data_IF_137565106469
#
_entry.id   IF_137565106469
#
_cell.length_a   1.000
_cell.length_b   1.000
_cell.length_c   1.000
_cell.angle_alpha   90.00
_cell.angle_beta   90.00
_cell.angle_gamma   90.00
#
_symmetry.space_group_name_H-M   'P 1'
#
loop_
_entity.id
_entity.type
_entity.pdbx_description
1 polymer ?
#
# COMPACT_ATOMS: atom_id res chain seq x y z
N UNK A 1 5.75 15.60 -16.62
CA UNK A 1 4.56 14.86 -16.75
C UNK A 1 4.11 13.25 -17.07
N UNK A 2 3.45 12.37 -15.79
CA UNK A 2 3.36 10.89 -15.25
C UNK A 2 3.43 9.78 -16.65
N UNK A 3 4.07 9.01 -16.95
CA UNK A 3 4.14 8.18 -17.66
C UNK A 3 2.99 7.54 -17.48
N UNK A 4 2.17 7.25 -19.02
CA UNK A 4 0.69 6.48 -18.95
C UNK A 4 0.21 5.69 -18.43
N UNK A 5 1.38 4.74 -18.13
CA UNK A 5 0.94 3.24 -17.22
C UNK A 5 0.88 3.25 -16.30
N UNK A 6 1.86 4.50 -15.27
CA UNK A 6 1.42 4.82 -13.78
C UNK A 6 0.31 5.82 -13.81
N UNK A 7 -0.03 6.48 -14.73
CA UNK A 7 -1.18 7.30 -14.67
C UNK A 7 -2.56 6.23 -14.65
N UNK A 8 -2.74 5.64 -15.42
CA UNK A 8 -3.46 4.74 -15.32
C UNK A 8 -3.82 3.31 -13.94
N UNK A 9 -2.51 3.14 -13.70
CA UNK A 9 -2.13 2.57 -12.48
C UNK A 9 -2.66 3.24 -11.58
N UNK A 10 -2.28 3.90 -10.95
CA UNK A 10 -3.02 5.29 -10.06
C UNK A 10 -4.64 5.55 -9.60
N UNK A 11 -4.97 6.21 -11.15
CA UNK A 11 -6.32 6.09 -11.57
C UNK A 11 -7.14 4.92 -10.97
N UNK A 12 -6.65 3.62 -11.28
CA UNK A 12 -7.16 2.26 -10.69
C UNK A 12 -7.49 1.97 -9.46
N UNK A 13 -6.50 2.34 -8.64
CA UNK A 13 -6.33 2.80 -7.59
C UNK A 13 -6.50 3.40 -6.48
N UNK A 14 -6.79 4.79 -6.86
CA UNK A 14 -7.74 5.99 -6.53
C UNK A 14 -9.41 5.59 -6.29
N UNK A 15 -9.84 4.99 -7.60
CA UNK A 15 -11.61 4.69 -7.87
C UNK A 15 -11.76 3.26 -7.31
N UNK A 16 -10.43 2.63 -6.54
CA UNK A 16 -10.87 1.38 -5.53
C UNK A 16 -11.22 2.17 -4.14
N UNK A 17 -10.26 3.59 -4.22
CA UNK A 17 -10.18 3.44 -2.28
C UNK A 17 -11.26 4.90 -1.97
N UNK A 18 -11.85 5.88 -3.25
CA UNK A 18 -12.98 6.81 -3.52
C UNK A 18 -14.40 5.35 -3.37
N UNK A 19 -14.70 5.17 -2.25
CA UNK A 19 -15.81 4.05 -2.17
C UNK A 19 -17.07 4.84 -2.08
N UNK A 20 -17.22 6.16 -1.65
CA UNK A 20 -18.39 6.93 -0.87
C UNK A 20 -18.63 7.52 -2.42
N UNK A 21 -17.56 7.83 -3.70
CA UNK A 21 -17.12 8.21 -4.84
C UNK A 21 -17.80 9.99 -4.28
N UNK A 22 -17.22 10.21 -3.96
CA UNK A 22 -17.13 11.89 -3.61
C UNK A 22 -15.52 12.54 -4.11
N UNK A 23 -15.31 11.97 -4.54
CA UNK A 23 -13.96 12.78 -5.69
C UNK A 23 -13.00 12.45 -5.01
N UNK A 24 -12.94 12.20 -3.58
CA UNK A 24 -11.50 12.40 -2.76
C UNK A 24 -11.59 10.86 -1.73
N UNK A 25 -10.32 11.14 -1.41
CA UNK A 25 -10.16 10.01 -0.75
C UNK A 25 -10.40 10.39 1.06
N UNK A 26 -10.99 9.87 1.81
CA UNK A 26 -11.05 10.39 3.35
C UNK A 26 -9.81 9.37 4.50
N UNK A 27 -9.32 10.29 4.98
CA UNK A 27 -8.42 9.36 6.28
C UNK A 27 -8.94 7.79 6.69
N UNK A 28 -10.87 7.47 6.52
CA UNK A 28 -10.92 6.42 6.61
C UNK A 28 -10.93 5.42 5.54
N UNK A 29 -11.58 5.75 4.57
CA UNK A 29 -11.75 5.18 3.10
C UNK A 29 -9.85 4.71 3.06
N UNK A 30 -9.20 5.41 3.27
CA UNK A 30 -7.32 5.24 3.20
C UNK A 30 -7.18 4.24 4.13
N UNK A 31 -8.02 4.16 5.53
CA UNK A 31 -7.65 3.15 6.75
C UNK A 31 -8.35 1.92 5.80
N UNK A 32 -9.44 1.93 5.50
CA UNK A 32 -10.07 0.64 4.86
C UNK A 32 -9.46 -0.10 3.94
N UNK A 33 -8.80 0.65 2.84
CA UNK A 33 -7.99 -0.05 1.72
C UNK A 33 -6.72 -0.18 2.18
N UNK A 34 -6.32 -0.01 3.30
CA UNK A 34 -4.98 -0.20 3.61
C UNK A 34 -5.13 -1.79 4.12
N UNK A 35 -6.49 -1.43 5.51
CA UNK A 35 -7.01 -2.62 6.15
C UNK A 35 -7.03 -4.13 5.24
N UNK A 36 -7.96 -3.57 4.03
CA UNK A 36 -7.88 -4.49 3.15
C UNK A 36 -6.88 -5.22 2.36
N UNK A 37 -5.60 -4.49 1.96
CA UNK A 37 -4.89 -4.76 1.36
C UNK A 37 -3.99 -5.46 2.66
N UNK A 38 -4.20 -5.32 3.66
CA UNK A 38 -3.20 -6.30 4.42
C UNK A 38 -3.71 -7.32 4.53
N UNK A 39 -5.17 -7.49 4.96
CA UNK A 39 -6.00 -9.09 5.06
C UNK A 39 -6.19 -9.63 3.66
N UNK A 40 -5.71 -8.94 2.60
CA UNK A 40 -5.44 -9.95 1.47
C UNK A 40 -3.93 -10.60 1.54
N UNK A 41 -2.75 -10.15 2.02
CA UNK A 41 -1.76 -10.31 2.14
C UNK A 41 -1.21 -11.25 3.28
N UNK A 42 -2.17 -11.36 4.29
CA UNK A 42 -2.02 -12.03 5.65
C UNK A 42 -2.46 -13.33 5.09
N UNK A 43 -1.87 -14.06 4.57
CA UNK A 43 -2.20 -15.72 3.68
C UNK A 43 -2.55 -16.44 4.92
N UNK A 44 -1.90 -16.68 6.07
CA UNK A 44 -2.17 -17.25 6.91
C UNK A 44 -3.21 -17.09 8.21
N UNK A 45 -3.93 -16.08 7.88
CA UNK A 45 -4.79 -14.98 8.64
C UNK A 45 -4.27 -15.13 10.41
N UNK A 46 -2.96 -14.87 10.87
CA UNK A 46 -2.31 -14.81 12.02
C UNK A 46 -2.05 -13.01 12.26
N UNK A 47 -2.46 -12.24 11.43
CA UNK A 47 -2.41 -10.99 12.13
C UNK A 47 -1.31 -10.28 11.69
N UNK A 48 -0.34 -10.79 11.34
CA UNK A 48 0.91 -10.26 10.67
C UNK A 48 0.88 -10.78 9.57
N UNK A 49 1.98 -9.58 8.52
CA UNK A 49 3.06 -9.71 7.31
C UNK A 49 3.84 -10.81 7.79
N UNK A 50 4.39 -12.12 7.24
CA UNK A 50 5.36 -12.55 7.56
C UNK A 50 6.40 -13.34 6.41
N UNK A 51 7.30 -13.98 6.55
CA UNK A 51 7.72 -14.56 5.54
C UNK A 51 6.85 -16.02 5.34
N UNK A 52 5.71 -16.34 6.25
CA UNK A 52 5.14 -17.43 6.25
C UNK A 52 4.02 -17.08 5.09
N UNK A 53 3.46 -16.08 5.15
CA UNK A 53 2.52 -15.08 4.24
C UNK A 53 2.94 -15.17 2.93
N UNK A 54 4.14 -14.78 2.64
CA UNK A 54 4.97 -15.04 1.14
C UNK A 54 4.96 -16.46 0.76
N UNK A 55 5.61 -17.22 1.46
CA UNK A 55 5.63 -18.80 1.34
C UNK A 55 4.34 -18.85 0.46
N UNK A 56 3.42 -18.85 1.16
CA UNK A 56 1.73 -19.27 1.17
C UNK A 56 1.41 -18.70 -0.55
N UNK A 57 1.89 -17.52 -0.58
CA UNK A 57 1.43 -16.96 -1.79
C UNK A 57 2.34 -17.16 -2.72
N UNK A 58 3.58 -17.27 -2.50
CA UNK A 58 4.71 -17.97 -3.55
C UNK A 58 3.96 -19.38 -4.42
N UNK A 59 3.49 -20.17 -3.18
CA UNK A 59 2.45 -21.65 -3.55
C UNK A 59 1.53 -21.24 -4.39
N UNK A 60 0.33 -20.48 -4.31
CA UNK A 60 -0.53 -20.54 -4.76
C UNK A 60 -0.48 -19.79 -6.40
N UNK A 61 0.62 -18.85 -5.92
CA UNK A 61 0.94 -18.65 -7.86
C UNK A 61 1.97 -19.78 -8.32
N UNK A 62 2.11 -20.56 -7.97
CA UNK A 62 3.07 -22.10 -8.87
C UNK A 62 4.23 -21.51 -8.78
N UNK A 63 4.75 -20.45 -8.30
CA UNK A 63 6.69 -19.80 -8.08
C UNK A 63 7.12 -20.68 -6.92
N UNK A 64 8.58 -21.19 -7.56
CA UNK A 64 9.27 -22.02 -6.79
C UNK A 64 9.67 -20.64 -5.73
N UNK A 65 10.03 -20.52 -3.97
CA UNK A 65 10.46 -19.77 -3.30
C UNK A 65 11.89 -19.18 -3.88
N UNK A 66 12.58 -18.61 -4.88
CA UNK A 66 14.03 -18.54 -5.11
C UNK A 66 14.65 -17.52 -4.31
N UNK A 67 14.08 -16.38 -3.60
CA UNK A 67 14.25 -15.48 -2.62
C UNK A 67 15.09 -16.07 -1.35
N UNK A 68 16.30 -15.06 -1.53
CA UNK A 68 16.89 -15.26 -0.10
C UNK A 68 15.87 -14.35 0.83
N UNK A 69 15.30 -15.12 2.33
CA UNK A 69 14.74 -15.21 3.16
C UNK A 69 13.85 -13.73 3.69
N UNK A 70 14.39 -12.81 3.41
CA UNK A 70 14.33 -11.59 3.79
C UNK A 70 12.94 -10.89 3.53
N UNK A 71 11.96 -10.56 4.31
CA UNK A 71 10.75 -9.82 4.20
C UNK A 71 11.24 -8.55 4.08
N UNK A 72 12.26 -7.93 4.12
CA UNK A 72 12.91 -6.48 3.80
C UNK A 72 13.03 -6.50 1.81
N UNK A 73 12.90 -7.91 1.71
CA UNK A 73 13.24 -7.63 -0.20
C UNK A 73 11.89 -7.30 -0.46
N UNK A 74 10.87 -7.80 0.23
CA UNK A 74 9.38 -7.92 -0.53
C UNK A 74 8.51 -6.66 0.38
N UNK A 75 9.16 -5.89 1.16
CA UNK A 75 8.65 -5.21 2.07
C UNK A 75 9.42 -3.64 2.50
N UNK A 76 10.10 -3.42 1.20
CA UNK A 76 11.44 -2.59 1.44
C UNK A 76 10.97 -0.97 2.19
N UNK A 77 10.28 -0.59 2.27
CA UNK A 77 9.73 0.33 3.12
C UNK A 77 9.33 -0.02 5.17
N UNK A 78 9.39 -1.11 5.46
CA UNK A 78 9.21 -2.45 6.89
C UNK A 78 10.45 -2.29 7.57
N UNK A 79 9.85 -1.24 8.73
CA UNK A 79 11.05 -1.43 9.72
C UNK A 79 10.06 -2.10 10.98
N UNK A 80 9.74 -3.26 10.65
CA UNK A 80 9.13 -4.07 11.35
C UNK A 80 9.72 -4.96 12.75
N UNK A 81 9.42 -5.14 13.93
CA UNK A 81 10.31 -5.56 14.88
C UNK A 81 9.70 -7.25 14.57
N UNK A 82 11.47 -7.92 14.96
CA UNK A 82 11.33 -9.18 14.68
C UNK A 82 10.74 -9.87 13.24
N UNK A 83 11.01 -9.22 12.25
CA UNK A 83 10.51 -9.95 11.29
C UNK A 83 9.25 -10.26 10.36
N UNK A 84 8.30 -9.21 11.33
CA UNK A 84 6.71 -9.37 10.81
C UNK A 84 6.08 -8.40 11.03
N UNK A 85 5.82 -7.47 9.99
CA UNK A 85 4.39 -6.38 10.02
C UNK A 85 3.06 -6.66 10.40
N UNK A 86 3.06 -5.96 11.54
CA UNK A 86 1.42 -6.05 11.95
C UNK A 86 0.48 -4.64 11.54
N UNK A 87 -0.70 -4.61 11.34
CA UNK A 87 -1.76 -3.78 10.49
C UNK A 87 -1.34 -2.58 11.13
N UNK A 88 -1.34 -2.23 12.23
CA UNK A 88 -0.29 -0.90 12.96
C UNK A 88 0.77 -0.06 12.18
N UNK A 89 1.58 -1.26 11.88
CA UNK A 89 2.69 -0.35 11.51
C UNK A 89 2.62 -0.63 9.79
N UNK A 90 2.02 -1.55 9.12
CA UNK A 90 1.71 -1.53 8.09
C UNK A 90 0.70 -0.24 7.33
N UNK A 91 -0.40 0.17 8.33
CA UNK A 91 -1.19 1.63 8.05
C UNK A 91 0.33 2.57 8.46
N UNK A 92 0.92 2.85 9.54
CA UNK A 92 1.83 4.01 9.33
C UNK A 92 3.28 3.76 8.45
N UNK A 93 3.29 2.70 7.85
CA UNK A 93 4.05 2.96 6.65
C UNK A 93 3.25 3.63 5.58
N UNK A 94 2.49 2.92 5.47
CA UNK A 94 1.41 3.51 3.97
C UNK A 94 0.83 5.22 5.01
N UNK A 95 0.57 5.29 5.69
CA UNK A 95 0.55 6.54 5.97
C UNK A 95 1.30 7.78 5.92
N UNK A 96 2.56 7.45 6.19
CA UNK A 96 3.88 8.17 5.76
C UNK A 96 3.81 8.70 4.48
N UNK A 97 3.88 7.20 3.45
CA UNK A 97 3.83 7.38 2.12
C UNK A 97 2.20 8.61 1.76
N UNK A 98 1.41 8.08 2.03
CA UNK A 98 0.23 9.18 1.40
C UNK A 98 -0.18 10.46 2.57
N UNK A 99 0.52 10.83 3.67
CA UNK A 99 0.59 11.97 3.90
C UNK A 99 1.27 12.99 3.39
N UNK A 100 2.85 12.74 2.47
CA UNK A 100 3.15 13.37 1.49
C UNK A 100 2.17 14.11 0.27
N UNK A 101 1.28 13.68 0.10
CA UNK A 101 -0.07 13.83 -0.53
C UNK A 101 -1.11 14.68 -0.74
N UNK A 102 -1.01 14.81 1.28
CA UNK A 102 -2.24 15.67 1.16
C UNK A 102 -1.61 17.28 1.26
N UNK A 103 -1.24 17.94 0.38
CA UNK A 103 -0.57 19.11 0.47
C UNK A 103 -1.14 20.21 0.74
N UNK A 104 -2.60 20.15 0.75
CA UNK A 104 -3.37 21.68 1.35
C UNK A 104 -3.84 21.13 2.83
N UNK A 105 -3.47 19.77 3.51
CA UNK A 105 -3.55 19.81 4.65
C UNK A 105 -5.17 19.71 5.54
N UNK A 106 -6.15 18.92 4.52
CA UNK A 106 -7.56 19.50 4.66
C UNK A 106 -8.05 18.38 5.36
N UNK A 107 -6.53 17.01 5.12
CA UNK A 107 -7.04 15.26 5.75
C UNK A 107 -7.93 14.45 4.71
N UNK A 108 -8.20 15.11 3.52
CA UNK A 108 -8.55 13.70 2.39
C UNK A 108 -7.18 13.82 1.60
N UNK A 109 -7.68 13.32 0.23
CA UNK A 109 -6.62 13.39 -0.71
C UNK A 109 -7.37 13.38 -2.33
N UNK A 110 -7.30 14.62 -3.18
CA UNK A 110 -7.78 14.54 -3.96
C UNK A 110 -7.07 14.03 -5.32
N UNK A 111 -7.20 13.80 -6.11
CA UNK A 111 -6.87 13.15 -7.85
C UNK A 111 -5.74 14.07 -7.89
N UNK A 112 -5.71 15.83 -7.53
CA UNK A 112 -4.41 16.67 -7.86
C UNK A 112 -3.45 16.39 -7.06
N UNK A 113 -3.65 16.35 -5.79
CA UNK A 113 -2.70 15.92 -4.58
C UNK A 113 -2.21 14.86 -4.90
N UNK A 114 -3.14 13.63 -4.86
CA UNK A 114 -1.83 12.34 -5.64
C UNK A 114 -0.82 12.62 -6.95
N UNK A 115 -1.59 13.17 -7.88
CA UNK A 115 -0.86 13.17 -9.31
C UNK A 115 0.37 13.97 -8.75
N UNK A 116 0.06 15.44 -8.24
CA UNK A 116 1.39 16.23 -8.26
C UNK A 116 2.80 15.51 -7.23
N UNK A 117 2.00 14.40 -6.18
CA UNK A 117 3.07 14.38 -5.41
C UNK A 117 4.01 12.87 -6.40
N UNK A 118 3.24 12.06 -7.01
CA UNK A 118 3.91 11.32 -7.88
C UNK A 118 4.37 12.22 -9.25
N UNK A 119 4.58 13.17 -9.44
CA UNK A 119 4.92 14.33 -10.75
C UNK A 119 6.64 14.62 -9.98
N UNK A 120 6.46 14.79 -8.47
CA UNK A 120 7.68 15.78 -7.91
C UNK A 120 8.33 14.24 -7.46
N UNK A 121 8.07 13.48 -7.43
CA UNK A 121 8.94 12.32 -6.79
C UNK A 121 9.78 11.57 -7.91
N UNK A 122 8.86 11.52 -9.22
CA UNK A 122 9.96 10.71 -10.42
C UNK A 122 10.82 11.99 -11.17
N UNK A 123 10.48 13.11 -11.26
CA UNK A 123 11.25 14.52 -11.64
C UNK A 123 13.11 14.29 -11.12
#
# INVERSE_FOLDING_TARGET
MLPHGLYALLRRWFRAADRNHDGFISQREAREVIAADFRHMDANHDGVLSLKDIRIDLRRIGRPPRVKQDLAYYFPFHNGRGGSIHLAEFQRAMFAHVRGMDANHDGRYSWREIRTFYAQQLG
#
